data_IF_146469170784
#
_entry.id   IF_146469170784
#
_cell.length_a   1.000
_cell.length_b   1.000
_cell.length_c   1.000
_cell.angle_alpha   90.00
_cell.angle_beta   90.00
_cell.angle_gamma   90.00
#
_symmetry.space_group_name_H-M   'P 1'
#
loop_
_entity.id
_entity.type
_entity.pdbx_description
1 polymer ?
#
# COMPACT_ATOMS: atom_id res chain seq x y z
N UNK A 1 -0.30 -9.03 19.41
CA UNK A 1 0.12 -8.32 17.79
C UNK A 1 -0.75 -6.85 18.58
N UNK A 2 0.03 -5.67 17.59
CA UNK A 2 -0.67 -4.67 17.40
C UNK A 2 -1.28 -4.55 16.46
N UNK A 3 -2.49 -3.91 15.96
CA UNK A 3 -3.16 -3.52 14.68
C UNK A 3 -1.86 -3.40 13.73
N UNK A 4 -1.13 -2.85 14.27
CA UNK A 4 0.04 -2.13 13.10
C UNK A 4 1.06 -3.14 12.45
N UNK A 5 1.33 -3.99 13.33
CA UNK A 5 2.01 -5.10 12.58
C UNK A 5 0.98 -6.48 11.98
N UNK A 6 -0.30 -6.71 12.04
CA UNK A 6 -1.25 -7.14 11.24
C UNK A 6 -1.06 -6.41 9.66
N UNK A 7 -1.47 -4.87 9.52
CA UNK A 7 -1.73 -4.02 8.48
C UNK A 7 -0.72 -3.61 7.98
N UNK A 8 0.31 -3.97 8.75
CA UNK A 8 1.58 -3.08 8.06
C UNK A 8 2.83 -3.65 6.98
N UNK A 9 2.81 -3.26 5.87
CA UNK A 9 3.69 -4.29 5.08
C UNK A 9 4.74 -4.69 5.24
N UNK A 10 5.39 -6.23 5.48
CA UNK A 10 6.49 -6.92 5.93
C UNK A 10 7.42 -7.12 4.81
N UNK A 11 7.43 -6.54 3.58
CA UNK A 11 8.50 -5.94 2.61
C UNK A 11 8.12 -4.39 2.10
N UNK A 12 9.36 -4.13 1.47
CA UNK A 12 8.98 -3.35 0.39
C UNK A 12 8.05 -4.01 -0.98
N UNK A 13 8.48 -5.21 -1.45
CA UNK A 13 8.17 -6.16 -2.38
C UNK A 13 6.86 -6.28 -2.33
N UNK A 14 6.19 -6.56 -1.21
CA UNK A 14 4.87 -6.79 -0.79
C UNK A 14 4.56 -5.73 -1.50
N UNK A 15 4.90 -4.60 -0.99
CA UNK A 15 3.93 -3.47 -1.86
C UNK A 15 4.39 -2.53 -2.58
N UNK A 16 5.36 -3.28 -3.65
CA UNK A 16 5.09 -3.53 -4.92
C UNK A 16 4.17 -4.41 -5.80
N UNK A 17 4.53 -5.69 -5.25
CA UNK A 17 3.45 -6.76 -5.38
C UNK A 17 1.96 -5.86 -5.67
N UNK A 18 1.50 -5.46 -4.46
CA UNK A 18 -0.16 -4.86 -3.99
C UNK A 18 -0.55 -3.80 -4.66
N UNK A 19 0.35 -3.19 -5.23
CA UNK A 19 0.37 -1.62 -6.51
C UNK A 19 0.31 -2.59 -7.59
N UNK A 20 1.36 -3.64 -8.05
CA UNK A 20 1.04 -4.14 -9.51
C UNK A 20 -0.14 -4.50 -9.57
N UNK A 21 -0.34 -5.31 -8.62
CA UNK A 21 -2.21 -6.49 -9.04
C UNK A 21 -2.91 -5.35 -8.43
N UNK A 22 -3.18 -4.07 -8.23
CA UNK A 22 -3.96 -2.93 -7.72
C UNK A 22 -4.27 -2.27 -9.60
N UNK A 23 -2.78 -2.01 -10.30
CA UNK A 23 -2.85 -1.30 -11.72
C UNK A 23 -3.64 -2.44 -12.52
N UNK A 24 -3.25 -3.85 -12.31
CA UNK A 24 -3.96 -4.55 -13.43
C UNK A 24 -5.42 -4.94 -13.10
N UNK A 25 -5.80 -4.49 -11.88
CA UNK A 25 -7.20 -4.56 -11.65
C UNK A 25 -7.85 -3.09 -12.30
N UNK A 26 -7.31 -2.19 -12.20
CA UNK A 26 -7.66 -0.87 -12.46
C UNK A 26 -7.69 -0.69 -14.24
N UNK A 27 -7.17 -1.13 -14.72
CA UNK A 27 -6.99 -1.59 -16.38
C UNK A 27 -7.53 -2.42 -16.75
N UNK A 28 -7.77 -3.41 -16.04
CA UNK A 28 -9.05 -4.71 -16.27
C UNK A 28 -10.35 -4.23 -16.14
N UNK A 29 -10.73 -3.39 -15.68
CA UNK A 29 -11.76 -2.87 -14.99
C UNK A 29 -12.51 -1.49 -15.88
N UNK A 30 -11.19 -0.62 -16.09
CA UNK A 30 -11.20 0.10 -17.44
C UNK A 30 -12.02 -0.25 -18.70
N UNK A 31 -10.98 -1.28 -19.03
CA UNK A 31 -11.29 -2.22 -20.66
C UNK A 31 -12.72 -2.57 -20.54
N UNK A 32 -13.35 -3.31 -19.48
CA UNK A 32 -14.29 -4.10 -19.42
C UNK A 32 -15.34 -3.10 -19.26
N UNK A 33 -15.64 -2.07 -18.35
CA UNK A 33 -16.75 -1.46 -18.19
C UNK A 33 -16.36 0.11 -18.07
N UNK A 34 -17.36 0.35 -19.04
CA UNK A 34 -17.17 2.02 -19.89
C UNK A 34 -18.39 2.90 -18.70
N UNK A 35 -17.69 2.74 -17.55
CA UNK A 35 -19.26 3.27 -16.20
C UNK A 35 -18.70 4.28 -15.53
N UNK A 36 -19.34 5.70 -15.65
CA UNK A 36 -18.38 6.88 -14.63
C UNK A 36 -18.62 6.37 -13.29
N UNK A 37 -19.60 5.43 -12.52
CA UNK A 37 -19.45 4.23 -11.42
C UNK A 37 -17.86 3.76 -11.16
N UNK A 38 -17.12 3.26 -12.24
CA UNK A 38 -16.51 2.67 -12.11
C UNK A 38 -15.07 3.14 -11.97
N UNK A 39 -15.05 4.73 -12.67
CA UNK A 39 -13.83 5.60 -12.45
C UNK A 39 -13.71 6.03 -11.27
N UNK A 40 -14.90 6.38 -10.66
CA UNK A 40 -15.11 6.86 -9.20
C UNK A 40 -14.36 5.98 -8.18
N UNK A 41 -15.25 4.46 -8.25
CA UNK A 41 -14.36 3.27 -7.73
C UNK A 41 -12.73 2.98 -7.50
N UNK A 42 -12.16 3.31 -8.81
CA UNK A 42 -10.60 3.12 -9.26
C UNK A 42 -10.25 4.11 -8.25
N UNK A 43 -10.52 5.54 -8.44
CA UNK A 43 -10.24 7.08 -7.71
C UNK A 43 -10.21 6.78 -6.61
N UNK A 44 -10.87 6.39 -5.80
CA UNK A 44 -11.15 6.40 -4.24
C UNK A 44 -10.19 5.30 -3.74
N UNK A 45 -10.37 4.11 -4.22
CA UNK A 45 -9.59 2.82 -4.05
C UNK A 45 -7.80 3.35 -4.41
N UNK A 46 -7.50 3.74 -5.52
CA UNK A 46 -6.47 4.29 -5.66
C UNK A 46 -5.48 4.97 -4.48
N UNK A 47 -6.82 6.21 -4.06
CA UNK A 47 -6.96 7.23 -2.91
C UNK A 47 -6.17 6.74 -1.90
N UNK A 48 -6.88 5.15 -1.42
CA UNK A 48 -6.64 4.70 -0.16
C UNK A 48 -5.28 3.79 0.08
N UNK A 49 -5.03 2.68 -1.62
CA UNK A 49 -3.75 2.65 -1.83
C UNK A 49 -2.57 3.76 -1.80
N UNK A 50 -2.85 4.72 -2.12
CA UNK A 50 -1.75 5.71 -1.68
C UNK A 50 -1.48 6.06 -0.12
N UNK A 51 -2.38 6.04 0.39
CA UNK A 51 -2.48 6.88 1.58
C UNK A 51 -2.00 5.35 2.72
N UNK A 52 -1.96 4.07 2.27
CA UNK A 52 -1.61 2.65 2.62
C UNK A 52 0.08 2.22 2.51
N UNK A 53 0.33 2.80 1.41
CA UNK A 53 2.23 3.27 0.80
C UNK A 53 2.46 3.79 1.60
N UNK A 54 1.90 5.18 2.04
CA UNK A 54 2.54 6.60 2.38
C UNK A 54 3.11 6.07 4.22
N UNK A 55 1.31 5.57 5.05
CA UNK A 55 1.87 4.61 5.83
C UNK A 55 3.21 3.48 6.10
N UNK A 56 2.54 2.47 5.29
CA UNK A 56 3.49 1.80 5.30
C UNK A 56 4.93 2.07 5.50
N UNK A 57 5.90 2.53 4.25
CA UNK A 57 6.92 3.01 4.28
C UNK A 57 7.44 3.84 5.09
N UNK A 58 6.45 4.71 5.40
CA UNK A 58 6.67 5.55 7.22
C UNK A 58 6.81 4.48 8.44
N UNK A 59 6.31 3.69 8.29
CA UNK A 59 5.99 2.01 9.76
C UNK A 59 7.81 1.82 9.67
N UNK A 60 8.06 1.41 8.00
CA UNK A 60 9.20 0.65 7.59
C UNK A 60 10.54 1.56 8.13
N UNK A 61 10.36 2.96 7.64
CA UNK A 61 11.58 3.73 8.15
C UNK A 61 11.61 4.00 9.51
N UNK A 62 10.60 4.18 10.26
CA UNK A 62 10.39 3.95 12.12
C UNK A 62 11.39 2.97 12.53
N UNK A 63 10.51 1.45 11.90
CA UNK A 63 11.11 0.54 12.45
C UNK A 63 12.69 0.26 12.06
N UNK A 64 13.37 0.68 11.25
CA UNK A 64 14.58 0.71 10.90
C UNK A 64 15.49 1.68 11.82
N UNK A 65 15.02 2.90 12.06
CA UNK A 65 15.48 3.50 12.69
C UNK A 65 15.36 2.99 14.49
N UNK A 66 14.43 2.76 14.61
CA UNK A 66 14.82 1.70 16.31
C UNK A 66 15.55 0.83 16.31
N UNK A 67 15.48 0.01 15.00
CA UNK A 67 16.48 -1.19 14.98
C UNK A 67 18.08 -0.29 15.19
N UNK A 68 18.40 0.88 14.62
CA UNK A 68 19.82 1.31 14.38
C UNK A 68 19.93 1.55 16.06
N UNK A 69 19.22 2.08 16.23
CA UNK A 69 19.32 2.90 17.80
C UNK A 69 19.81 1.57 19.13
N UNK A 70 19.24 0.99 19.17
CA UNK A 70 19.30 -0.56 19.48
C UNK A 70 20.33 -1.32 19.18
N UNK A 71 21.31 -1.28 17.89
CA UNK A 71 22.49 -1.53 17.74
C UNK A 71 23.61 -1.22 18.07
N UNK A 72 23.18 0.21 18.36
CA UNK A 72 24.43 1.55 18.82
C UNK A 72 24.74 1.69 20.27
N UNK A 73 24.17 1.14 21.16
CA UNK A 73 23.67 1.19 22.29
C UNK A 73 24.58 -0.28 23.35
#
# INVERSE_FOLDING_TARGET
MSIREVVGPDSLDQMVYVIMVWTIIVFASAYILDGPIVRLESLIGTGILLIWVIWGVNYRLQKIQQERYKQNR
#
